data_IF_916153114834
#
_entry.id   IF_916153114834
#
_cell.length_a   1.000
_cell.length_b   1.000
_cell.length_c   1.000
_cell.angle_alpha   90.00
_cell.angle_beta   90.00
_cell.angle_gamma   90.00
#
_symmetry.space_group_name_H-M   'P 1'
#
loop_
_entity.id
_entity.type
_entity.pdbx_description
1 polymer ?
#
# COMPACT_ATOMS: atom_id res chain seq x y z
N UNK A 1 -68.30 37.06 -6.96
CA UNK A 1 -67.84 36.05 -6.96
C UNK A 1 -66.38 36.92 -7.09
N UNK A 2 -65.36 35.89 -6.11
CA UNK A 2 -65.49 34.86 -5.46
C UNK A 2 -63.93 35.27 -4.47
N UNK A 3 -63.73 34.81 -3.29
CA UNK A 3 -62.51 34.38 -2.74
C UNK A 3 -62.05 32.99 -3.01
N UNK A 4 -60.76 32.70 -2.69
CA UNK A 4 -60.30 32.39 -1.67
C UNK A 4 -58.61 32.69 -1.36
N UNK A 5 -57.76 32.91 -0.15
CA UNK A 5 -57.48 32.29 0.82
C UNK A 5 -56.95 31.14 0.29
N UNK A 6 -55.38 30.69 0.75
CA UNK A 6 -54.47 29.59 0.82
C UNK A 6 -53.09 29.74 0.98
N UNK A 7 -52.87 29.37 2.17
CA UNK A 7 -51.46 29.17 2.57
C UNK A 7 -50.91 27.74 2.45
N UNK A 8 -49.86 27.82 1.85
CA UNK A 8 -49.11 26.56 1.76
C UNK A 8 -48.70 25.88 0.65
N UNK A 9 -48.07 25.27 0.26
CA UNK A 9 -47.85 24.07 -0.46
C UNK A 9 -47.14 24.49 -1.74
N UNK A 10 -46.01 24.73 -2.36
CA UNK A 10 -45.21 23.89 -3.48
C UNK A 10 -43.40 23.98 -3.10
N UNK A 11 -42.80 23.29 -2.14
CA UNK A 11 -41.99 22.41 -2.59
C UNK A 11 -41.82 21.99 -3.63
N UNK A 12 -41.62 22.77 -4.87
CA UNK A 12 -40.72 22.14 -6.26
C UNK A 12 -40.23 20.74 -5.88
N UNK A 13 -40.45 19.83 -6.00
CA UNK A 13 -39.36 18.52 -5.98
C UNK A 13 -38.69 18.79 -7.09
N UNK A 14 -37.51 17.97 -6.88
CA UNK A 14 -36.41 17.70 -7.52
C UNK A 14 -35.90 16.46 -7.00
N UNK A 15 -36.67 15.15 -7.83
CA UNK A 15 -36.76 14.13 -7.81
C UNK A 15 -35.70 13.61 -8.49
N UNK A 16 -34.47 13.09 -8.12
CA UNK A 16 -33.43 12.27 -8.99
C UNK A 16 -33.99 10.61 -8.73
N UNK A 17 -34.53 10.01 -10.07
CA UNK A 17 -34.88 8.68 -9.88
C UNK A 17 -34.31 7.98 -9.72
N UNK A 18 -33.24 7.43 -8.78
CA UNK A 18 -32.78 6.22 -8.78
C UNK A 18 -33.20 5.28 -8.19
N UNK A 19 -34.05 4.10 -8.42
CA UNK A 19 -34.55 3.06 -7.41
C UNK A 19 -33.97 2.63 -6.42
N UNK A 20 -34.09 2.73 -5.24
CA UNK A 20 -33.90 2.43 -4.06
C UNK A 20 -35.13 1.97 -3.59
N UNK A 21 -35.48 0.85 -2.71
CA UNK A 21 -36.73 0.15 -1.96
C UNK A 21 -37.03 0.91 -0.70
N UNK A 22 -38.23 0.45 0.00
CA UNK A 22 -38.70 1.11 1.06
C UNK A 22 -38.09 0.65 2.40
N UNK A 23 -37.27 1.09 2.87
CA UNK A 23 -36.08 1.43 3.73
C UNK A 23 -34.46 2.08 3.95
N UNK A 24 -34.77 2.41 2.73
CA UNK A 24 -33.23 3.63 3.16
C UNK A 24 -33.21 4.49 3.65
N UNK A 25 -32.19 4.28 5.14
CA UNK A 25 -32.19 5.38 6.26
C UNK A 25 -31.39 6.32 5.19
N UNK A 26 -32.33 7.70 4.21
CA UNK A 26 -31.95 8.76 4.27
C UNK A 26 -30.73 9.60 5.25
N UNK A 27 -29.71 9.22 4.94
CA UNK A 27 -28.53 10.72 5.32
C UNK A 27 -28.94 12.20 5.18
N UNK A 28 -29.62 12.99 6.34
CA UNK A 28 -30.45 14.31 6.08
C UNK A 28 -29.31 15.00 4.98
N UNK A 29 -30.12 15.71 4.89
CA UNK A 29 -29.08 17.00 3.47
C UNK A 29 -28.18 17.92 5.19
N UNK A 30 -27.04 18.02 5.12
CA UNK A 30 -25.90 18.75 5.48
C UNK A 30 -26.75 20.35 5.62
N UNK A 31 -26.18 20.86 6.90
CA UNK A 31 -27.04 22.51 6.98
C UNK A 31 -25.44 23.31 6.39
N UNK A 32 -25.89 24.69 5.45
CA UNK A 32 -25.01 25.30 4.68
C UNK A 32 -23.47 25.47 6.08
N UNK A 33 -22.40 25.49 5.43
CA UNK A 33 -21.11 26.24 5.99
C UNK A 33 -21.42 27.16 6.66
N UNK A 34 -22.43 27.96 6.51
CA UNK A 34 -22.73 29.83 6.99
C UNK A 34 -23.04 29.89 8.22
N UNK A 35 -24.22 28.60 8.60
CA UNK A 35 -24.86 28.29 9.67
C UNK A 35 -24.08 27.29 10.87
N UNK A 36 -22.82 26.93 10.87
CA UNK A 36 -21.91 25.89 11.38
C UNK A 36 -20.88 26.66 12.24
N UNK A 37 -20.68 26.33 13.75
CA UNK A 37 -20.24 26.76 14.85
C UNK A 37 -18.35 27.55 13.77
N UNK A 38 -17.67 28.11 14.31
CA UNK A 38 -16.58 29.12 13.99
C UNK A 38 -15.15 28.42 13.92
N UNK A 39 -15.62 27.39 14.61
CA UNK A 39 -14.26 26.05 15.03
C UNK A 39 -14.68 24.99 14.01
N UNK A 40 -15.77 24.82 13.63
CA UNK A 40 -16.10 23.75 12.36
C UNK A 40 -14.68 23.19 11.65
N UNK A 41 -14.19 24.68 10.72
CA UNK A 41 -13.33 24.10 9.60
C UNK A 41 -11.77 23.99 10.17
N UNK A 42 -11.79 24.61 11.43
CA UNK A 42 -10.59 23.32 11.93
C UNK A 42 -10.91 22.28 12.60
N UNK A 43 -11.53 22.12 13.35
CA UNK A 43 -11.97 20.69 13.35
C UNK A 43 -12.06 19.41 12.78
N UNK A 44 -12.94 20.27 11.51
CA UNK A 44 -12.63 18.64 9.67
C UNK A 44 -11.45 19.03 9.55
N UNK A 45 -10.71 20.06 9.56
CA UNK A 45 -9.01 19.61 9.15
C UNK A 45 -8.06 18.91 9.66
N UNK A 46 -8.46 19.04 11.19
CA UNK A 46 -7.79 17.98 12.13
C UNK A 46 -8.49 16.16 12.23
N UNK A 47 -9.50 16.14 11.87
CA UNK A 47 -10.39 15.25 11.82
C UNK A 47 -10.35 14.60 10.56
N UNK A 48 -9.84 15.09 8.99
CA UNK A 48 -9.61 14.80 7.86
C UNK A 48 -8.04 14.53 8.13
N UNK A 49 -6.74 15.33 8.75
CA UNK A 49 -5.90 14.82 8.73
C UNK A 49 -5.48 13.52 9.60
N UNK A 50 -5.96 13.10 10.85
CA UNK A 50 -6.42 12.35 11.74
C UNK A 50 -6.45 10.99 11.10
N UNK A 51 -7.69 11.28 10.33
CA UNK A 51 -7.92 9.90 9.35
C UNK A 51 -7.00 9.30 8.48
N UNK A 52 -6.61 10.90 7.27
CA UNK A 52 -5.49 9.81 6.33
C UNK A 52 -3.85 9.66 7.50
N UNK A 53 -3.72 9.84 8.15
CA UNK A 53 -2.71 9.33 9.40
C UNK A 53 -3.20 7.87 9.30
N UNK A 54 -4.26 7.58 9.73
CA UNK A 54 -4.74 6.52 10.77
C UNK A 54 -4.55 5.40 9.22
N UNK A 55 -5.51 6.04 8.33
CA UNK A 55 -5.36 4.90 7.15
C UNK A 55 -3.97 4.78 6.51
N UNK A 56 -3.06 5.53 6.28
CA UNK A 56 -1.56 5.15 6.43
C UNK A 56 -1.03 4.90 7.23
N UNK A 57 -1.28 4.72 8.74
CA UNK A 57 -0.73 3.56 9.71
C UNK A 57 -1.15 2.24 9.36
N UNK A 58 -2.64 1.81 9.15
CA UNK A 58 -3.36 0.57 8.50
C UNK A 58 -2.73 -0.23 7.50
N UNK A 59 -2.59 1.08 6.50
CA UNK A 59 -2.26 0.41 5.29
C UNK A 59 -0.44 -0.45 5.40
N UNK A 60 0.82 0.72 5.81
CA UNK A 60 1.69 0.52 6.33
C UNK A 60 1.73 -0.71 6.93
N UNK A 61 1.16 -0.92 7.97
CA UNK A 61 1.24 -2.07 9.03
C UNK A 61 0.84 -3.82 8.34
N UNK A 62 -0.28 -3.54 7.39
CA UNK A 62 -0.39 -4.23 6.48
C UNK A 62 0.77 -4.91 5.48
N UNK A 63 1.21 -3.74 5.21
CA UNK A 63 2.42 -4.03 4.05
C UNK A 63 3.45 -5.10 4.79
N UNK A 64 3.47 -4.59 5.89
CA UNK A 64 4.84 -5.28 7.18
C UNK A 64 4.72 -6.48 7.32
N UNK A 65 3.51 -7.10 7.27
CA UNK A 65 2.80 -8.77 7.09
C UNK A 65 2.75 -8.89 6.34
N UNK A 66 2.83 -8.58 5.05
CA UNK A 66 2.75 -9.41 3.58
C UNK A 66 4.12 -9.55 3.09
N UNK A 67 4.99 -8.07 3.32
CA UNK A 67 6.35 -8.39 2.77
C UNK A 67 6.80 -9.53 3.39
N UNK A 68 6.25 -9.74 4.85
CA UNK A 68 6.84 -11.18 5.62
C UNK A 68 6.37 -12.21 5.30
N UNK A 69 5.22 -12.01 5.03
CA UNK A 69 4.61 -13.46 4.56
C UNK A 69 5.59 -14.14 3.19
N UNK A 70 5.36 -12.70 2.40
CA UNK A 70 6.18 -13.37 1.09
C UNK A 70 7.55 -13.78 1.07
N UNK A 71 8.19 -13.23 2.28
CA UNK A 71 9.65 -14.02 2.50
C UNK A 71 9.95 -14.67 3.25
N UNK A 72 8.97 -15.28 4.12
CA UNK A 72 8.42 -17.08 4.91
C UNK A 72 8.41 -18.11 3.60
N UNK A 73 7.52 -17.62 3.06
CA UNK A 73 6.74 -18.63 1.68
C UNK A 73 7.95 -18.52 0.11
N UNK A 74 9.27 -17.43 0.20
CA UNK A 74 10.61 -17.78 -0.03
C UNK A 74 11.26 -18.26 0.29
N UNK A 75 11.82 -18.34 1.80
CA UNK A 75 12.48 -18.88 2.72
C UNK A 75 12.06 -20.65 2.28
N UNK A 76 10.93 -21.02 2.50
CA UNK A 76 10.27 -22.54 2.24
C UNK A 76 10.50 -22.81 0.96
N UNK A 77 10.50 -22.00 0.51
CA UNK A 77 10.74 -22.91 -1.20
C UNK A 77 12.38 -22.67 -1.30
N UNK A 78 12.90 -22.20 -1.00
CA UNK A 78 14.25 -21.92 -1.42
C UNK A 78 15.27 -23.39 -0.20
N UNK A 79 14.84 -23.71 1.21
CA UNK A 79 14.69 -24.89 2.13
C UNK A 79 14.94 -25.82 1.03
N UNK A 80 13.15 -25.92 0.62
CA UNK A 80 13.28 -27.49 -0.29
C UNK A 80 13.94 -27.63 -1.84
N UNK A 81 14.70 -26.46 -1.99
CA UNK A 81 15.06 -26.38 -3.26
C UNK A 81 16.41 -27.40 -2.49
N UNK A 82 16.98 -26.87 -2.04
CA UNK A 82 18.24 -27.46 -1.38
C UNK A 82 18.26 -28.90 -0.99
N UNK A 83 17.18 -29.11 0.07
CA UNK A 83 16.76 -30.43 0.72
C UNK A 83 16.29 -31.58 -0.60
N UNK A 84 15.12 -31.09 -1.46
CA UNK A 84 14.17 -31.97 -2.50
C UNK A 84 14.51 -31.84 -3.85
N UNK A 85 15.31 -30.61 -4.37
CA UNK A 85 15.32 -30.46 -5.34
C UNK A 85 14.29 -29.82 -6.45
N UNK A 86 13.49 -29.17 -5.78
CA UNK A 86 12.24 -28.38 -6.23
C UNK A 86 12.32 -28.04 -7.36
N UNK A 87 12.13 -28.23 -7.96
CA UNK A 87 12.04 -27.97 -9.53
C UNK A 87 10.83 -26.67 -9.70
N UNK A 88 10.84 -26.25 -11.33
CA UNK A 88 9.96 -25.10 -11.55
C UNK A 88 8.26 -25.87 -11.80
N UNK A 89 8.59 -27.12 -12.23
CA UNK A 89 7.06 -27.71 -11.99
C UNK A 89 6.12 -27.53 -10.60
N UNK A 90 7.23 -27.43 -10.01
CA UNK A 90 6.83 -27.53 -7.58
C UNK A 90 6.32 -25.99 -7.77
N UNK A 91 6.75 -24.93 -8.21
CA UNK A 91 6.70 -23.91 -8.05
C UNK A 91 5.06 -23.56 -8.90
N UNK A 92 5.25 -23.93 -10.01
CA UNK A 92 3.86 -24.42 -11.11
C UNK A 92 2.68 -24.62 -10.28
N UNK A 93 2.71 -26.07 -9.61
CA UNK A 93 1.91 -26.61 -8.80
C UNK A 93 1.23 -26.05 -7.39
N UNK A 94 1.96 -25.52 -7.04
CA UNK A 94 1.87 -24.84 -5.81
C UNK A 94 1.67 -23.19 -5.87
N UNK A 95 1.93 -22.43 -6.87
CA UNK A 95 0.96 -21.70 -7.57
C UNK A 95 0.01 -21.52 -8.15
N UNK A 96 -0.79 -22.88 -8.35
CA UNK A 96 -2.25 -23.51 -8.35
C UNK A 96 -2.71 -23.50 -7.60
N UNK A 97 -2.17 -24.30 -6.55
CA UNK A 97 -2.74 -24.84 -5.31
C UNK A 97 -3.24 -23.72 -3.90
N UNK A 98 -2.03 -22.96 -4.07
CA UNK A 98 -2.43 -21.35 -3.26
C UNK A 98 -3.90 -20.38 -4.15
N UNK A 99 -3.67 -20.37 -5.45
CA UNK A 99 -4.19 -19.42 -6.21
C UNK A 99 -5.92 -20.05 -5.55
N UNK A 100 -6.26 -21.55 -6.06
CA UNK A 100 -7.33 -21.79 -5.36
C UNK A 100 -8.27 -22.17 -3.60
N UNK A 101 -6.60 -22.32 -3.29
CA UNK A 101 -6.78 -22.32 -2.07
C UNK A 101 -7.36 -20.83 -1.48
N UNK A 102 -6.99 -19.73 -1.59
CA UNK A 102 -6.99 -18.42 -1.57
C UNK A 102 -7.21 -17.45 -3.02
N UNK A 103 -8.86 -17.73 -3.06
CA UNK A 103 -8.87 -16.90 -4.57
C UNK A 103 -9.50 -15.66 -4.52
N UNK A 104 -9.85 -15.05 -3.00
CA UNK A 104 -9.61 -13.60 -2.85
C UNK A 104 -8.19 -12.84 -2.68
N UNK A 105 -7.12 -13.60 -2.59
CA UNK A 105 -5.67 -12.90 -2.46
C UNK A 105 -5.00 -13.13 -3.67
N UNK A 106 -4.23 -11.94 -4.30
CA UNK A 106 -3.82 -11.88 -5.28
C UNK A 106 -1.99 -12.10 -4.85
N UNK A 107 -1.45 -12.51 -5.83
CA UNK A 107 0.20 -12.74 -5.36
C UNK A 107 0.91 -14.27 -5.52
N UNK A 108 0.06 -14.83 -5.71
CA UNK A 108 0.62 -16.54 -5.77
C UNK A 108 0.28 -17.10 -7.29
N UNK A 109 1.11 -15.94 -7.66
CA UNK A 109 1.67 -16.04 -9.17
C UNK A 109 2.67 -17.19 -9.67
N UNK A 110 3.29 -18.09 -10.60
CA UNK A 110 4.09 -18.36 -10.69
C UNK A 110 5.62 -17.58 -10.88
N UNK A 111 5.33 -16.87 -11.29
CA UNK A 111 6.76 -15.19 -11.34
C UNK A 111 6.49 -15.18 -9.81
N UNK A 112 5.32 -14.25 -9.34
CA UNK A 112 6.10 -14.23 -8.21
C UNK A 112 6.31 -14.34 -6.79
N UNK A 113 5.99 -15.77 -7.02
CA UNK A 113 6.68 -17.32 -6.41
C UNK A 113 8.04 -17.13 -6.43
N UNK A 114 8.35 -16.64 -7.88
CA UNK A 114 10.05 -17.43 -7.97
C UNK A 114 10.82 -15.70 -7.17
N UNK A 115 9.62 -14.46 -7.48
CA UNK A 115 10.26 -13.39 -6.58
C UNK A 115 10.36 -13.27 -4.77
N UNK A 116 9.21 -13.88 -4.70
CA UNK A 116 9.48 -14.56 -3.36
C UNK A 116 10.59 -15.42 -2.67
N UNK A 117 10.95 -15.86 -3.37
CA UNK A 117 12.19 -17.31 -3.57
C UNK A 117 13.18 -16.10 -3.79
N UNK A 118 13.59 -15.66 -4.29
CA UNK A 118 14.66 -14.28 -5.05
C UNK A 118 14.61 -13.05 -4.07
N UNK A 119 13.81 -12.67 -3.13
CA UNK A 119 13.82 -11.67 -1.94
C UNK A 119 14.29 -12.44 -0.92
N UNK A 120 13.89 -13.80 -0.53
CA UNK A 120 14.38 -14.27 0.58
C UNK A 120 16.16 -14.77 0.56
N UNK A 121 16.37 -15.16 -0.59
CA UNK A 121 17.56 -15.34 -0.79
C UNK A 121 18.35 -14.11 -0.95
N UNK A 122 17.63 -13.15 -1.31
CA UNK A 122 18.43 -11.51 -1.25
C UNK A 122 18.36 -11.12 0.04
N UNK A 123 18.06 -11.86 1.23
CA UNK A 123 17.59 -10.86 2.67
C UNK A 123 17.58 -12.30 3.61
N UNK A 124 18.76 -12.55 3.66
CA UNK A 124 18.61 -14.12 4.57
C UNK A 124 18.51 -13.74 6.06
N UNK A 125 18.49 -12.70 6.48
CA UNK A 125 18.32 -12.36 7.66
C UNK A 125 16.69 -11.50 8.01
N UNK A 126 15.87 -12.33 8.76
CA UNK A 126 14.53 -12.12 8.96
C UNK A 126 14.46 -11.02 9.59
N UNK A 127 15.47 -10.43 10.36
CA UNK A 127 15.44 -9.01 11.51
C UNK A 127 15.74 -7.85 10.55
N UNK A 128 16.22 -8.21 9.68
CA UNK A 128 16.71 -6.79 8.59
C UNK A 128 15.04 -6.38 7.89
N UNK A 129 14.71 -7.76 7.48
CA UNK A 129 13.06 -7.70 6.38
C UNK A 129 12.33 -7.03 7.27
N UNK A 130 11.72 -7.31 8.42
CA UNK A 130 11.22 -6.65 9.68
C UNK A 130 11.63 -5.14 9.72
N UNK A 131 13.20 -4.92 10.20
CA UNK A 131 13.39 -3.45 10.30
C UNK A 131 13.47 -2.84 8.83
N UNK A 132 13.66 -3.22 8.02
CA UNK A 132 14.11 -2.50 6.64
C UNK A 132 13.22 -2.45 5.16
N UNK A 133 13.47 -4.36 5.18
CA UNK A 133 13.09 -3.98 3.55
C UNK A 133 10.87 -4.44 3.67
N UNK A 134 10.83 -4.32 5.04
CA UNK A 134 9.10 -4.43 4.82
C UNK A 134 8.32 -3.21 5.22
N UNK A 135 9.42 -2.13 5.11
CA UNK A 135 9.05 -0.58 5.35
C UNK A 135 8.91 -0.16 3.93
N UNK A 136 8.81 -0.93 2.82
CA UNK A 136 8.43 -0.39 1.16
C UNK A 136 7.62 -1.64 0.36
N UNK A 137 6.75 -1.00 -0.28
CA UNK A 137 6.24 -1.62 -1.34
C UNK A 137 6.73 -3.11 -1.99
N UNK A 138 5.79 -4.33 -2.38
CA UNK A 138 6.57 -5.49 -2.19
C UNK A 138 6.82 -5.59 -3.77
N UNK A 139 6.36 -4.32 -4.61
CA UNK A 139 6.81 -4.28 -5.94
C UNK A 139 8.52 -3.42 -6.18
N UNK A 140 8.56 -2.51 -5.04
CA UNK A 140 9.67 -1.90 -5.06
C UNK A 140 11.13 -2.78 -4.81
N UNK A 141 10.56 -3.99 -3.96
CA UNK A 141 11.72 -5.19 -4.04
C UNK A 141 11.69 -5.68 -5.52
N UNK A 142 10.75 -6.47 -5.71
CA UNK A 142 10.69 -6.91 -7.14
C UNK A 142 11.63 -6.10 -7.98
N UNK A 143 11.37 -4.61 -7.95
CA UNK A 143 12.67 -3.82 -9.09
C UNK A 143 13.50 -3.67 -8.64
N UNK A 144 14.17 -3.95 -7.20
CA UNK A 144 14.99 -3.95 -6.62
C UNK A 144 16.03 -5.27 -7.20
N UNK A 145 15.26 -6.24 -7.07
CA UNK A 145 16.09 -7.86 -7.43
C UNK A 145 16.51 -7.62 -8.60
N UNK A 146 15.36 -7.35 -9.50
CA UNK A 146 16.02 -6.98 -11.08
C UNK A 146 16.69 -6.07 -11.31
N UNK A 147 17.19 -5.19 -10.94
CA UNK A 147 18.12 -4.09 -11.56
C UNK A 147 19.46 -3.87 -10.45
N UNK A 148 19.12 -4.48 -9.13
CA UNK A 148 20.42 -3.90 -8.61
C UNK A 148 20.72 -5.07 -8.00
N UNK A 149 22.20 -5.83 -8.44
CA UNK A 149 22.39 -6.94 -7.91
C UNK A 149 23.19 -7.13 -6.82
N UNK A 150 23.67 -5.89 -6.04
CA UNK A 150 24.90 -5.61 -5.33
C UNK A 150 23.84 -5.53 -4.10
N UNK A 151 24.44 -6.49 -3.24
CA UNK A 151 23.88 -6.37 -1.75
C UNK A 151 23.78 -5.24 -1.13
N UNK A 152 24.84 -4.63 -0.82
CA UNK A 152 24.92 -3.18 -0.17
C UNK A 152 24.31 -2.07 -1.09
N UNK A 153 24.17 -1.86 -2.59
CA UNK A 153 23.47 -0.92 -3.13
C UNK A 153 21.78 -1.02 -2.68
N UNK A 154 21.48 -2.58 -2.66
CA UNK A 154 20.14 -2.83 -2.69
C UNK A 154 19.40 -2.34 -1.21
N UNK A 155 20.31 -2.51 -0.19
CA UNK A 155 19.89 -1.93 0.94
C UNK A 155 19.99 -0.36 0.91
N UNK A 156 21.16 -0.15 0.35
CA UNK A 156 21.10 1.44 0.74
C UNK A 156 19.57 1.94 -0.34
N UNK A 157 19.48 1.66 -1.49
CA UNK A 157 18.38 2.22 -2.34
C UNK A 157 17.21 1.97 -1.47
N UNK A 158 17.05 0.37 -0.48
CA UNK A 158 15.70 1.01 0.62
C UNK A 158 15.65 1.51 1.15
N UNK A 159 16.79 2.09 1.70
CA UNK A 159 17.13 3.03 2.98
C UNK A 159 16.57 4.67 2.41
N UNK A 160 17.44 5.06 1.18
CA UNK A 160 16.52 5.96 0.48
C UNK A 160 15.51 6.42 -0.05
N UNK A 161 14.35 5.01 -0.36
CA UNK A 161 13.87 5.07 -0.89
C UNK A 161 12.20 5.10 0.35
N UNK A 162 13.10 4.56 1.55
CA UNK A 162 12.25 4.78 3.15
C UNK A 162 12.52 6.33 3.44
N UNK A 163 13.56 6.84 3.13
CA UNK A 163 13.58 8.40 3.98
C UNK A 163 12.84 9.32 3.31
N UNK A 164 13.56 9.24 1.62
CA UNK A 164 13.20 10.31 0.83
C UNK A 164 11.29 10.05 0.23
N UNK A 165 10.85 8.53 0.59
CA UNK A 165 9.20 8.22 0.41
C UNK A 165 9.15 8.53 -1.08
N UNK A 166 10.47 7.07 -1.80
CA UNK A 166 9.96 7.25 -3.39
C UNK A 166 9.16 6.63 -3.69
N UNK A 167 8.37 7.10 -4.71
CA UNK A 167 7.44 6.32 -5.53
C UNK A 167 8.28 4.88 -6.21
N UNK A 168 7.68 3.66 -6.88
CA UNK A 168 8.18 3.10 -7.66
C UNK A 168 9.09 3.40 -9.04
N UNK A 169 8.31 4.55 -9.70
CA UNK A 169 8.88 5.00 -10.66
C UNK A 169 9.61 5.94 -10.19
N UNK A 170 10.21 6.68 -9.78
CA UNK A 170 10.80 7.32 -8.42
C UNK A 170 12.33 6.65 -8.70
N UNK A 171 12.21 5.41 -7.73
CA UNK A 171 12.74 4.68 -7.57
C UNK A 171 13.73 4.02 -8.68
N UNK A 172 13.21 3.74 -9.76
CA UNK A 172 13.60 3.23 -10.71
C UNK A 172 14.38 4.53 -11.70
N UNK A 173 13.93 5.42 -11.66
CA UNK A 173 14.87 6.67 -12.29
C UNK A 173 16.05 7.11 -11.22
N UNK A 174 16.23 6.47 -10.19
CA UNK A 174 17.48 6.93 -8.83
C UNK A 174 18.41 5.56 -9.10
N UNK A 175 17.66 4.41 -9.59
CA UNK A 175 18.50 3.40 -10.10
C UNK A 175 19.17 3.47 -11.69
N UNK A 176 18.58 4.04 -12.07
CA UNK A 176 18.61 4.09 -13.65
C UNK A 176 20.09 5.27 -13.91
N UNK A 177 19.83 6.23 -12.78
CA UNK A 177 20.82 7.40 -12.68
C UNK A 177 21.99 6.90 -12.18
N UNK A 178 22.34 5.82 -11.45
CA UNK A 178 23.38 5.12 -10.44
C UNK A 178 23.47 6.39 -8.86
N UNK A 179 22.09 6.16 -8.23
CA UNK A 179 22.37 7.83 -7.32
C UNK A 179 23.06 7.06 -6.26
N UNK A 180 23.23 5.90 -6.05
CA UNK A 180 24.09 5.53 -4.57
C UNK A 180 25.96 5.91 -5.35
N UNK A 181 26.08 5.90 -6.19
CA UNK A 181 27.46 6.27 -6.76
C UNK A 181 27.64 7.91 -6.67
N UNK A 182 26.66 8.82 -6.67
CA UNK A 182 26.75 10.56 -6.50
C UNK A 182 26.90 10.59 -4.95
N UNK A 183 26.22 9.49 -3.94
CA UNK A 183 25.91 9.97 -2.58
C UNK A 183 26.76 9.07 -1.41
N UNK A 184 28.58 8.77 -2.24
CA UNK A 184 29.25 8.01 -1.21
C UNK A 184 29.84 8.48 0.03
N UNK A 185 29.06 9.79 0.64
CA UNK A 185 29.96 9.90 2.16
C UNK A 185 27.98 10.38 2.78
N UNK A 186 27.70 9.35 3.26
CA UNK A 186 27.43 9.07 4.64
C UNK A 186 26.43 8.50 5.61
N UNK A 187 27.31 7.79 6.81
CA UNK A 187 27.54 7.46 7.52
C UNK A 187 25.88 6.98 8.22
N UNK A 188 25.68 5.37 8.24
CA UNK A 188 24.61 4.83 9.02
C UNK A 188 24.63 5.10 10.43
N UNK A 189 23.20 6.09 10.89
CA UNK A 189 22.63 5.95 11.52
C UNK A 189 21.39 6.10 11.76
N UNK A 190 20.23 5.88 12.54
CA UNK A 190 18.76 5.98 12.35
C UNK A 190 17.78 4.86 12.43
N UNK A 191 16.58 5.31 13.57
CA UNK A 191 15.60 4.31 13.62
C UNK A 191 14.42 4.79 12.55
N UNK A 192 13.63 3.50 12.61
CA UNK A 192 12.44 3.29 11.98
C UNK A 192 11.35 4.16 11.77
N UNK A 193 11.93 5.68 10.89
CA UNK A 193 10.76 6.48 10.78
C UNK A 193 9.66 6.07 9.76
N UNK A 194 8.14 6.69 10.13
CA UNK A 194 7.54 6.23 8.83
C UNK A 194 7.85 7.37 7.97
N UNK A 195 7.53 7.13 6.40
CA UNK A 195 7.41 8.20 5.54
C UNK A 195 6.99 9.41 5.63
N UNK A 196 7.69 10.40 5.12
CA UNK A 196 6.17 11.92 5.00
C UNK A 196 4.90 11.24 4.26
N UNK A 197 3.89 11.71 5.34
CA UNK A 197 2.62 11.52 4.86
C UNK A 197 2.43 11.72 3.50
N UNK A 198 3.49 13.09 2.98
CA UNK A 198 2.61 13.82 1.80
C UNK A 198 3.94 13.09 0.39
N UNK A 199 4.39 11.94 1.14
CA UNK A 199 5.40 11.50 -0.44
C UNK A 199 4.44 10.59 -0.98
N UNK A 200 5.34 10.50 -2.42
CA UNK A 200 4.57 10.01 -3.69
C UNK A 200 4.78 8.74 -3.52
N UNK A 201 5.29 7.88 -2.14
CA UNK A 201 5.47 6.65 -1.70
C UNK A 201 4.39 6.20 -0.89
N UNK A 202 3.45 7.56 -0.11
CA UNK A 202 2.05 7.22 0.81
C UNK A 202 0.77 6.92 -0.39
N UNK A 203 1.14 7.90 -1.53
CA UNK A 203 -0.27 8.03 -2.51
C UNK A 203 0.12 6.43 -3.56
N UNK A 204 0.93 5.68 -3.45
CA UNK A 204 1.30 4.29 -4.17
C UNK A 204 0.77 3.40 -3.05
N UNK A 205 1.15 3.32 -2.26
CA UNK A 205 0.63 1.93 -0.82
C UNK A 205 -0.79 1.66 -1.09
N UNK A 206 -1.46 3.14 -1.04
CA UNK A 206 -3.24 2.64 -1.06
C UNK A 206 -3.55 1.90 -2.79
N UNK A 207 -3.18 2.13 -3.75
CA UNK A 207 -3.02 1.37 -5.32
C UNK A 207 -1.77 0.20 -5.31
N UNK A 208 -1.41 -0.12 -4.04
CA UNK A 208 -0.58 -2.00 -3.91
C UNK A 208 -1.65 -2.73 -4.39
N UNK A 209 -1.71 -3.68 -5.69
CA UNK A 209 -2.45 -4.87 -5.47
C UNK A 209 -2.78 -5.47 -5.02
N UNK A 210 -1.37 -6.02 -4.22
CA UNK A 210 -1.53 -7.07 -3.02
C UNK A 210 -1.88 -6.72 -1.63
N UNK A 211 -2.16 -5.11 -1.35
CA UNK A 211 -2.88 -5.26 -0.03
C UNK A 211 -4.27 -5.26 0.27
N UNK A 212 -4.79 -5.47 -1.11
CA UNK A 212 -6.50 -5.23 -1.11
C UNK A 212 -6.82 -6.52 -2.44
#
# INVERSE_FOLDING_TARGET
>A
MTKPSGRKAEQAARRVAGRLGPEATAFPVPPPVAELPRDYAEVFAELKQRIERERLRAVLSANVAMVLLYWDIGKMILERQGRTGWGAKVIDRLSHDLRDTFPGMKGFSPRNLKYMRAFAAAWPDRAIVQQLAAQIPWFHHCLLLDRVADPAHREWYVRQTVQRGWSRSILALQIDGCAHERHGKALTNFPATLPPADSDMAGQVFKDPYLF
#
